data_IF_330162143758
#
_entry.id   IF_330162143758
#
_cell.length_a   1.000
_cell.length_b   1.000
_cell.length_c   1.000
_cell.angle_alpha   90.00
_cell.angle_beta   90.00
_cell.angle_gamma   90.00
#
_symmetry.space_group_name_H-M   'P 1'
#
loop_
_entity.id
_entity.type
_entity.pdbx_description
1 polymer ?
#
# COMPACT_ATOMS: atom_id res chain seq x y z
N UNK A 1 -31.18 10.31 -24.32
CA UNK A 1 -29.34 10.67 -23.94
C UNK A 1 -29.29 11.29 -22.33
N UNK A 2 -30.49 11.03 -21.81
CA UNK A 2 -29.90 11.75 -20.13
C UNK A 2 -29.94 10.34 -19.23
N UNK A 3 -30.06 9.52 -19.56
CA UNK A 3 -30.18 8.01 -18.78
C UNK A 3 -28.42 7.33 -18.96
N UNK A 4 -27.76 7.65 -19.88
CA UNK A 4 -26.42 7.36 -20.36
C UNK A 4 -25.47 8.06 -19.41
N UNK A 5 -25.66 9.37 -19.33
CA UNK A 5 -24.95 10.35 -17.94
C UNK A 5 -24.95 9.32 -16.73
N UNK A 6 -25.95 9.12 -16.13
CA UNK A 6 -25.82 8.66 -15.21
C UNK A 6 -24.75 7.38 -14.85
N UNK A 7 -25.56 6.40 -15.86
CA UNK A 7 -24.27 5.15 -15.99
C UNK A 7 -22.84 5.24 -15.60
N UNK A 8 -22.28 6.34 -16.81
CA UNK A 8 -21.12 6.52 -16.45
C UNK A 8 -20.42 6.78 -15.69
N UNK A 9 -21.12 7.77 -14.66
CA UNK A 9 -20.53 8.31 -13.12
C UNK A 9 -20.71 7.70 -12.25
N UNK A 10 -21.30 6.18 -12.50
CA UNK A 10 -20.77 5.38 -11.18
C UNK A 10 -19.58 4.64 -11.33
N UNK A 11 -19.50 4.29 -12.21
CA UNK A 11 -18.12 3.39 -12.93
C UNK A 11 -17.02 4.08 -11.94
N UNK A 12 -16.97 5.21 -12.03
CA UNK A 12 -15.70 5.87 -10.96
C UNK A 12 -15.40 5.45 -9.86
N UNK A 13 -16.49 5.06 -9.27
CA UNK A 13 -16.09 5.16 -7.61
C UNK A 13 -15.90 3.50 -6.95
N UNK A 14 -15.00 3.14 -7.99
CA UNK A 14 -14.87 1.28 -7.51
C UNK A 14 -12.95 1.48 -7.32
N UNK A 15 -12.40 2.07 -7.56
CA UNK A 15 -10.96 2.57 -7.25
C UNK A 15 -10.84 2.65 -6.19
N UNK A 16 -11.29 2.63 -5.05
CA UNK A 16 -10.60 2.64 -3.69
C UNK A 16 -10.74 1.86 -2.73
N UNK A 17 -10.35 0.79 -3.41
CA UNK A 17 -10.18 -0.58 -2.13
C UNK A 17 -8.83 -1.44 -2.32
N UNK A 18 -7.68 -0.96 -2.47
CA UNK A 18 -6.90 -1.18 -3.04
C UNK A 18 -5.94 -1.41 -1.61
N UNK A 19 -5.43 -2.11 -1.01
CA UNK A 19 -4.60 -2.23 -0.06
C UNK A 19 -2.95 -1.18 -0.31
N UNK A 20 -2.31 -0.68 0.46
CA UNK A 20 -1.01 0.57 0.21
C UNK A 20 -0.12 -0.83 -0.16
N UNK A 21 0.91 -0.05 -1.11
CA UNK A 21 1.70 -1.21 -1.46
C UNK A 21 2.64 -1.41 -0.18
N UNK A 22 3.13 -2.67 0.25
CA UNK A 22 4.25 -3.02 1.42
C UNK A 22 3.28 -3.08 2.32
N UNK A 23 1.77 -2.57 2.94
CA UNK A 23 1.19 -2.57 4.12
C UNK A 23 0.84 -3.98 4.29
N UNK A 24 0.75 -4.54 5.54
CA UNK A 24 0.54 -6.16 5.65
C UNK A 24 -1.30 -6.61 5.15
N UNK A 25 -2.06 -5.88 4.74
CA UNK A 25 -2.89 -6.18 4.33
C UNK A 25 -2.72 -6.58 3.02
N UNK A 26 -1.73 -5.41 2.12
CA UNK A 26 -1.35 -5.51 0.63
C UNK A 26 -0.48 -6.89 0.79
N UNK A 27 0.36 -7.28 1.37
CA UNK A 27 1.71 -8.47 1.39
C UNK A 27 0.73 -9.87 2.10
N UNK A 28 -0.36 -9.91 2.59
CA UNK A 28 -1.43 -10.97 2.74
C UNK A 28 -1.89 -11.33 1.05
N UNK A 29 -2.80 -10.17 0.79
CA UNK A 29 -3.53 -10.10 -0.71
C UNK A 29 -2.15 -10.47 -1.75
N UNK A 30 -0.74 -10.17 -1.36
CA UNK A 30 0.16 -10.43 -2.76
C UNK A 30 0.85 -12.08 -2.37
N UNK A 31 0.52 -12.81 -1.36
CA UNK A 31 0.77 -14.04 -0.62
C UNK A 31 0.14 -14.84 -1.27
N UNK A 32 -1.30 -15.00 -1.28
CA UNK A 32 -2.41 -15.49 -1.78
C UNK A 32 -2.87 -15.30 -3.15
N UNK A 33 -2.05 -14.46 -3.71
CA UNK A 33 -2.52 -13.85 -5.09
C UNK A 33 -1.55 -14.86 -5.96
N UNK A 34 -1.78 -15.60 -7.19
CA UNK A 34 -1.23 -16.27 -8.11
C UNK A 34 0.08 -15.75 -8.76
N UNK A 35 1.08 -16.30 -8.92
CA UNK A 35 2.69 -15.53 -9.10
C UNK A 35 2.50 -15.00 -10.97
N UNK A 36 1.65 -16.15 -11.47
CA UNK A 36 1.23 -15.65 -12.89
C UNK A 36 0.73 -14.18 -13.40
N UNK A 37 0.09 -14.07 -12.02
CA UNK A 37 -1.30 -12.52 -12.47
C UNK A 37 -0.12 -11.79 -11.47
N UNK A 38 1.08 -11.85 -11.16
CA UNK A 38 2.06 -10.48 -10.86
C UNK A 38 2.37 -9.73 -11.64
N UNK A 39 2.42 -8.54 -11.71
CA UNK A 39 3.07 -7.46 -12.49
C UNK A 39 4.93 -7.54 -12.17
N UNK A 40 5.75 -6.93 -12.82
CA UNK A 40 7.21 -6.98 -12.56
C UNK A 40 7.16 -6.33 -11.18
N UNK A 41 6.69 -4.88 -11.60
CA UNK A 41 6.52 -4.18 -10.52
C UNK A 41 6.51 -4.46 -9.03
N UNK A 42 5.11 -5.51 -8.95
CA UNK A 42 4.82 -5.77 -7.99
C UNK A 42 5.54 -6.65 -7.12
N UNK A 43 6.26 -7.61 -8.30
CA UNK A 43 7.07 -8.75 -7.70
C UNK A 43 8.35 -7.83 -7.07
N UNK A 44 8.51 -6.85 -7.82
CA UNK A 44 9.96 -6.23 -7.07
C UNK A 44 9.53 -5.61 -5.30
N UNK A 45 8.35 -4.55 -5.61
CA UNK A 45 7.39 -4.53 -4.68
C UNK A 45 7.34 -5.25 -3.14
N UNK A 46 6.91 -6.65 -3.40
CA UNK A 46 6.36 -7.30 -2.35
C UNK A 46 8.04 -7.98 -1.85
N UNK A 47 9.03 -7.99 -2.73
CA UNK A 47 10.15 -8.66 -2.17
C UNK A 47 11.09 -7.32 -1.38
N UNK A 48 11.06 -6.36 -1.52
CA UNK A 48 11.27 -5.23 -1.01
C UNK A 48 10.69 -4.77 0.44
N UNK A 49 9.08 -4.65 0.18
CA UNK A 49 8.60 -4.68 1.21
C UNK A 49 7.77 -5.66 2.39
N UNK A 50 7.90 -7.03 1.83
CA UNK A 50 6.96 -7.72 2.12
C UNK A 50 8.27 -8.87 2.85
N UNK A 51 9.10 -9.42 1.73
CA UNK A 51 10.22 -10.21 2.47
C UNK A 51 11.54 -9.60 2.67
N UNK A 52 12.17 -8.22 2.23
CA UNK A 52 13.60 -8.12 3.00
C UNK A 52 13.24 -6.85 3.79
N UNK A 53 12.43 -5.88 3.86
CA UNK A 53 12.20 -4.74 4.70
C UNK A 53 10.96 -5.53 5.74
N UNK A 54 10.42 -4.73 6.61
CA UNK A 54 9.13 -4.51 7.59
C UNK A 54 7.96 -3.72 6.57
N UNK A 55 7.28 -4.66 6.69
CA UNK A 55 5.65 -4.65 6.51
C UNK A 55 5.63 -3.31 6.89
N UNK A 56 4.96 -1.98 6.33
CA UNK A 56 4.41 -0.94 6.65
C UNK A 56 2.99 -1.00 7.60
N UNK A 57 3.41 -0.39 8.55
CA UNK A 57 2.20 -0.20 9.77
C UNK A 57 2.61 -1.33 10.78
N UNK A 58 3.47 -2.64 10.76
CA UNK A 58 3.87 -3.14 11.89
C UNK A 58 4.60 -2.09 13.13
N UNK A 59 4.50 -2.81 14.48
CA UNK A 59 5.28 -2.08 15.57
C UNK A 59 6.69 -1.90 15.26
N UNK A 60 7.21 -2.82 14.18
CA UNK A 60 8.61 -2.98 14.47
C UNK A 60 8.75 -1.75 12.89
N UNK A 61 8.23 -1.77 11.95
CA UNK A 61 8.17 -0.85 11.10
C UNK A 61 8.08 0.92 11.77
N UNK A 62 7.27 0.76 12.54
CA UNK A 62 6.47 2.16 13.14
C UNK A 62 8.08 2.40 14.45
N UNK A 63 9.00 1.44 14.81
CA UNK A 63 9.99 2.00 15.63
C UNK A 63 10.80 2.08 15.16
N UNK A 64 11.25 1.47 13.92
CA UNK A 64 12.59 1.83 12.89
C UNK A 64 12.55 3.15 12.18
N UNK A 65 10.88 3.60 11.77
CA UNK A 65 10.81 4.65 11.40
C UNK A 65 10.76 5.85 12.67
N UNK A 66 10.13 5.95 13.72
CA UNK A 66 11.04 6.43 14.48
C UNK A 66 12.14 7.06 15.58
N UNK A 67 13.23 5.86 14.91
CA UNK A 67 14.12 5.85 15.26
C UNK A 67 14.87 6.60 13.57
N UNK A 68 14.67 6.59 12.50
CA UNK A 68 15.19 6.99 11.65
C UNK A 68 14.77 8.64 11.82
N UNK A 69 15.77 10.00 11.12
CA UNK A 69 15.61 11.17 11.04
C UNK A 69 14.55 11.43 10.25
N UNK A 70 13.73 12.22 10.64
CA UNK A 70 12.69 12.79 9.62
C UNK A 70 13.04 13.52 8.99
N UNK A 71 14.13 14.07 8.04
CA UNK A 71 14.99 14.87 7.34
C UNK A 71 14.91 13.80 6.65
N UNK A 72 15.05 12.49 6.35
CA UNK A 72 15.42 11.51 5.67
C UNK A 72 14.49 10.37 5.26
N UNK A 73 12.39 10.87 5.63
CA UNK A 73 11.86 10.53 5.10
C UNK A 73 11.32 10.72 3.89
N UNK A 74 10.79 10.20 3.14
CA UNK A 74 10.10 10.37 1.91
C UNK A 74 8.82 11.00 1.79
N UNK A 75 8.09 11.22 1.00
CA UNK A 75 6.62 12.12 1.30
C UNK A 75 5.57 10.67 1.72
N UNK A 76 5.96 9.42 1.36
CA UNK A 76 5.08 8.22 0.95
C UNK A 76 5.52 7.64 2.69
N UNK A 77 6.57 7.76 3.00
CA UNK A 77 6.79 7.16 4.46
C UNK A 77 6.19 7.82 5.71
N UNK A 78 6.56 9.23 5.30
CA UNK A 78 5.19 10.11 5.92
C UNK A 78 4.08 9.91 6.43
N UNK A 79 3.40 9.83 5.05
CA UNK A 79 2.17 9.47 5.14
C UNK A 79 1.72 8.28 5.65
N UNK A 80 2.31 7.13 5.25
CA UNK A 80 2.30 5.90 6.08
C UNK A 80 2.25 5.66 7.61
N UNK A 81 3.16 6.54 7.98
CA UNK A 81 3.44 6.69 9.05
C UNK A 81 1.98 7.34 9.70
N UNK A 82 1.99 8.65 9.61
CA UNK A 82 0.61 8.91 10.16
C UNK A 82 -0.27 8.40 10.10
N UNK A 83 -0.74 7.45 9.00
CA UNK A 83 -1.68 6.55 8.90
C UNK A 83 -1.92 5.41 9.46
N UNK A 84 -0.37 4.74 9.85
CA UNK A 84 -0.58 3.21 10.69
C UNK A 84 0.83 3.42 11.81
N UNK A 85 0.90 4.59 12.40
CA UNK A 85 1.61 4.50 13.66
C UNK A 85 1.25 5.94 14.80
N UNK A 86 0.53 6.84 14.67
CA UNK A 86 0.43 7.85 15.12
C UNK A 86 -1.33 7.25 15.55
N UNK A 87 -1.61 6.86 16.37
CA UNK A 87 -2.65 6.03 16.95
C UNK A 87 -2.83 5.93 18.88
#
# INVERSE_FOLDING_TARGET
MKKFAVVMLGALALAGCENEVGSSGWCEEMRDKPTNEWSAQNAVDFAKHCLFEQEVGTPQWCEAMDAKPKGDWTANQATSYAKHCIF
#
